data_IF_210276238943
#
_entry.id   IF_210276238943
#
_cell.length_a   1.000
_cell.length_b   1.000
_cell.length_c   1.000
_cell.angle_alpha   90.00
_cell.angle_beta   90.00
_cell.angle_gamma   90.00
#
_symmetry.space_group_name_H-M   'P 1'
#
loop_
_entity.id
_entity.type
_entity.pdbx_description
1 polymer ?
#
# COMPACT_ATOMS: atom_id res chain seq x y z
N UNK A 1 0.25 -28.94 15.50
CA UNK A 1 -0.41 -28.28 15.65
C UNK A 1 0.46 -27.49 15.75
N UNK A 2 0.18 -27.71 15.56
CA UNK A 2 0.43 -26.74 15.91
C UNK A 2 0.72 -26.19 16.35
N UNK A 3 0.15 -26.03 16.30
CA UNK A 3 0.63 -25.30 16.62
C UNK A 3 0.46 -24.79 16.79
N UNK A 4 0.80 -25.13 16.76
CA UNK A 4 0.96 -24.22 16.87
C UNK A 4 0.36 -23.26 17.19
N UNK A 5 0.57 -23.51 17.47
CA UNK A 5 0.39 -22.80 17.37
C UNK A 5 0.04 -21.85 17.54
N UNK A 6 0.47 -22.72 17.68
CA UNK A 6 -0.34 -21.87 17.65
C UNK A 6 -0.43 -20.66 16.87
N UNK A 7 0.34 -20.57 17.04
CA UNK A 7 0.04 -19.87 15.50
C UNK A 7 -1.35 -19.33 16.76
N UNK A 8 -1.82 -18.10 16.63
CA UNK A 8 -3.15 -18.15 17.25
C UNK A 8 -4.01 -18.24 16.13
N UNK A 9 -4.75 -19.37 17.15
CA UNK A 9 -6.03 -20.17 16.29
C UNK A 9 -6.97 -19.22 16.01
N UNK A 10 -7.00 -18.82 14.69
CA UNK A 10 -8.46 -18.05 14.95
C UNK A 10 -7.75 -16.82 14.18
N UNK A 11 -6.57 -15.99 14.22
CA UNK A 11 -6.25 -15.22 13.75
C UNK A 11 -5.88 -15.27 12.00
N UNK A 12 -6.92 -14.46 11.43
CA UNK A 12 -6.67 -14.48 9.94
C UNK A 12 -5.68 -14.37 9.18
N UNK A 13 -5.52 -15.12 8.18
CA UNK A 13 -4.49 -14.64 6.91
C UNK A 13 -4.98 -13.71 6.19
N UNK A 14 -4.11 -12.67 5.71
CA UNK A 14 -4.10 -11.53 5.36
C UNK A 14 -5.42 -11.85 4.09
N UNK A 15 -4.78 -12.86 3.29
CA UNK A 15 -5.62 -13.25 2.10
C UNK A 15 -7.48 -13.45 2.47
N UNK A 16 -7.55 -14.04 3.61
CA UNK A 16 -8.87 -13.95 4.36
C UNK A 16 -9.30 -12.39 4.36
N UNK A 17 -8.98 -11.47 4.25
CA UNK A 17 -8.94 -9.83 5.16
C UNK A 17 -10.01 -9.48 3.83
N UNK A 18 -10.99 -8.84 3.82
CA UNK A 18 -11.55 -8.04 3.36
C UNK A 18 -10.20 -6.99 2.58
N UNK A 19 -9.94 -7.04 1.19
CA UNK A 19 -9.57 -5.77 0.00
C UNK A 19 -10.49 -5.24 0.02
N UNK A 20 -10.80 -4.05 0.44
CA UNK A 20 -12.15 -3.18 -0.09
C UNK A 20 -11.34 -1.92 -1.03
N UNK A 21 -10.24 -1.58 -0.34
CA UNK A 21 -9.65 -0.12 -0.43
C UNK A 21 -9.58 -0.30 -2.37
N UNK A 22 -9.48 0.94 -3.07
CA UNK A 22 -9.11 0.49 -4.29
C UNK A 22 -7.88 1.13 -4.95
N UNK A 23 -7.19 0.44 -5.92
CA UNK A 23 -5.93 0.83 -6.32
C UNK A 23 -5.81 1.22 -7.92
N UNK A 24 -4.91 1.77 -8.79
CA UNK A 24 -4.89 1.88 -9.71
C UNK A 24 -3.04 1.53 -9.83
N UNK A 25 -3.39 0.87 -11.38
CA UNK A 25 -1.57 0.85 -11.28
C UNK A 25 -1.07 1.36 -12.51
N UNK A 26 -0.11 2.11 -12.42
CA UNK A 26 0.44 3.62 -13.22
C UNK A 26 1.58 3.27 -13.80
N UNK A 27 1.96 3.67 -14.79
CA UNK A 27 3.72 3.46 -15.13
C UNK A 27 4.43 4.78 -14.82
N UNK A 28 5.72 4.54 -14.43
CA UNK A 28 6.48 5.19 -13.81
C UNK A 28 6.72 6.72 -14.69
N UNK A 29 6.32 6.79 -15.86
CA UNK A 29 6.40 7.53 -16.92
C UNK A 29 5.24 8.92 -16.62
N UNK A 30 4.12 8.35 -16.16
CA UNK A 30 2.75 9.34 -16.11
C UNK A 30 3.22 10.72 -15.75
N UNK A 31 2.60 11.96 -16.53
CA UNK A 31 3.00 12.83 -16.29
C UNK A 31 2.39 13.19 -15.14
N UNK A 32 2.86 14.40 -14.48
CA UNK A 32 1.59 14.84 -13.03
C UNK A 32 0.50 15.52 -13.49
N UNK A 33 -0.07 15.68 -14.59
CA UNK A 33 -1.34 16.73 -14.93
C UNK A 33 -2.42 15.35 -15.44
N UNK A 34 -1.43 14.20 -15.89
CA UNK A 34 -2.66 12.86 -16.10
C UNK A 34 -2.82 12.57 -14.79
N UNK A 35 -1.96 12.24 -13.75
CA UNK A 35 -2.01 11.89 -12.07
C UNK A 35 -3.45 12.87 -11.83
N UNK A 36 -3.09 14.10 -11.85
CA UNK A 36 -4.50 14.71 -11.54
C UNK A 36 -5.58 14.71 -12.04
N UNK A 37 -5.91 13.87 -13.49
CA UNK A 37 -6.72 13.82 -14.10
C UNK A 37 -7.27 12.32 -13.76
N UNK A 38 -6.24 11.04 -13.27
CA UNK A 38 -6.75 10.29 -12.30
C UNK A 38 -7.53 10.45 -10.68
N UNK A 39 -6.82 11.47 -9.88
CA UNK A 39 -7.53 12.38 -8.45
C UNK A 39 -8.52 12.81 -8.96
N UNK A 40 -8.97 13.40 -10.20
CA UNK A 40 -10.24 14.30 -10.52
C UNK A 40 -11.40 13.37 -10.84
N UNK A 41 -11.05 11.95 -10.96
CA UNK A 41 -12.09 10.97 -11.00
C UNK A 41 -12.04 9.76 -9.80
N UNK A 42 -11.21 9.70 -9.44
CA UNK A 42 -10.77 8.86 -8.11
C UNK A 42 -9.99 9.05 -7.58
N UNK A 43 -10.27 10.19 -5.97
CA UNK A 43 -9.19 10.89 -5.02
C UNK A 43 -9.20 9.78 -4.37
N UNK A 44 -10.07 8.65 -3.82
CA UNK A 44 -9.71 8.05 -2.88
C UNK A 44 -8.80 6.91 -3.31
N UNK A 45 -8.61 7.24 -4.57
CA UNK A 45 -7.49 5.34 -5.15
C UNK A 45 -6.12 5.96 -4.81
N UNK A 46 -4.89 4.95 -4.28
CA UNK A 46 -3.34 4.88 -4.26
C UNK A 46 -3.16 4.48 -5.85
N UNK A 47 -2.35 4.99 -5.99
CA UNK A 47 -1.60 4.99 -6.93
C UNK A 47 -0.45 4.40 -6.71
N UNK A 48 -0.52 3.17 -7.77
CA UNK A 48 0.63 2.51 -7.49
C UNK A 48 1.80 1.90 -8.39
N UNK A 49 2.99 2.63 -8.86
CA UNK A 49 3.45 2.96 -9.66
C UNK A 49 4.57 1.80 -9.99
N UNK A 50 4.31 1.35 -11.21
CA UNK A 50 4.59 0.11 -11.64
C UNK A 50 5.90 0.11 -12.75
N UNK A 51 7.06 -0.30 -12.79
CA UNK A 51 8.29 -0.16 -13.91
C UNK A 51 7.80 -1.91 -14.34
N UNK A 52 7.32 -1.39 -15.72
CA UNK A 52 7.33 -2.70 -16.57
C UNK A 52 8.36 -3.40 -16.79
N UNK A 53 9.42 -2.40 -17.20
CA UNK A 53 10.60 -3.30 -17.96
C UNK A 53 11.12 -4.15 -16.57
N UNK A 54 11.19 -3.79 -15.75
CA UNK A 54 11.50 -4.76 -14.46
C UNK A 54 10.81 -6.03 -13.83
N UNK A 55 9.10 -5.36 -14.10
CA UNK A 55 8.35 -6.55 -13.27
C UNK A 55 8.12 -5.85 -11.78
N UNK A 56 8.28 -4.51 -11.82
CA UNK A 56 8.39 -4.03 -10.12
C UNK A 56 7.72 -2.99 -9.71
N UNK A 57 7.02 -2.90 -8.96
CA UNK A 57 6.50 -1.67 -8.19
C UNK A 57 7.82 -0.93 -7.33
N UNK A 58 7.67 0.04 -7.48
CA UNK A 58 8.73 1.45 -6.83
C UNK A 58 7.77 2.23 -6.22
N UNK A 59 6.69 2.69 -5.74
CA UNK A 59 6.49 3.13 -5.32
C UNK A 59 5.08 3.45 -4.82
N UNK A 60 4.59 4.74 -4.75
CA UNK A 60 2.67 5.05 -3.95
C UNK A 60 2.64 6.03 -4.17
N UNK A 61 1.87 6.22 -4.27
CA UNK A 61 0.90 8.02 -4.50
C UNK A 61 -0.44 8.16 -4.44
N UNK A 62 -0.67 8.85 -3.32
CA UNK A 62 -2.12 9.64 -2.83
C UNK A 62 -2.10 10.53 -3.37
N UNK A 63 -3.49 11.24 -3.25
CA UNK A 63 -3.69 12.12 -3.48
C UNK A 63 -3.11 13.33 -2.32
N UNK A 64 -3.04 12.77 -1.03
CA UNK A 64 -1.95 13.65 -0.42
C UNK A 64 -0.73 13.82 -1.20
N UNK A 65 0.42 13.02 -1.53
CA UNK A 65 1.62 12.96 -1.91
C UNK A 65 1.54 14.09 -2.71
N UNK A 66 0.06 14.33 -3.90
CA UNK A 66 -0.13 15.47 -5.19
C UNK A 66 -0.13 16.70 -4.46
N UNK A 67 -0.73 16.92 -3.47
CA UNK A 67 -0.83 18.25 -2.95
C UNK A 67 0.71 18.54 -2.12
N UNK A 68 1.14 17.64 -1.63
CA UNK A 68 2.92 17.88 -0.94
C UNK A 68 3.61 18.07 -2.52
N UNK A 69 3.68 17.92 -3.58
CA UNK A 69 4.57 17.53 -4.38
C UNK A 69 4.50 19.02 -5.13
N UNK A 70 3.05 19.98 -5.20
CA UNK A 70 2.39 21.01 -5.72
C UNK A 70 2.69 21.78 -4.87
N UNK A 71 2.53 21.85 -3.75
CA UNK A 71 2.80 22.67 -2.53
C UNK A 71 4.04 23.12 -2.30
N UNK A 72 5.28 22.03 -2.11
CA UNK A 72 6.48 22.16 -1.98
C UNK A 72 7.16 21.18 -2.86
N UNK A 73 7.26 21.25 -3.93
CA UNK A 73 7.70 20.70 -5.02
C UNK A 73 9.36 20.57 -5.03
N UNK A 74 9.67 19.55 -4.77
CA UNK A 74 11.29 19.21 -5.25
C UNK A 74 12.18 20.09 -5.42
N UNK A 75 13.52 20.61 -5.61
CA UNK A 75 14.06 21.48 -5.65
C UNK A 75 14.01 21.68 -7.44
N UNK A 76 14.63 20.21 -7.87
CA UNK A 76 14.54 20.80 -9.16
C UNK A 76 13.34 20.75 -10.13
N UNK A 77 12.52 20.57 -9.66
CA UNK A 77 11.10 21.04 -10.38
C UNK A 77 10.32 22.11 -9.63
N UNK A 78 10.76 23.29 -8.89
CA UNK A 78 10.76 24.03 -8.24
C UNK A 78 9.69 25.18 -8.73
N UNK A 79 9.49 25.45 -10.55
CA UNK A 79 9.05 26.39 -11.05
C UNK A 79 8.68 25.05 -12.48
N UNK A 80 8.52 24.18 -12.39
CA UNK A 80 7.98 23.35 -13.49
C UNK A 80 7.48 22.17 -12.77
N UNK A 81 7.19 22.01 -12.08
CA UNK A 81 6.55 20.58 -11.27
C UNK A 81 5.48 20.20 -12.20
N UNK A 82 4.37 20.94 -13.45
CA UNK A 82 3.57 20.20 -13.66
C UNK A 82 4.47 19.62 -14.93
N UNK A 83 5.69 19.72 -15.59
CA UNK A 83 6.57 18.39 -16.44
C UNK A 83 7.14 17.69 -15.67
N UNK A 84 7.38 17.50 -14.36
CA UNK A 84 7.26 16.16 -13.49
C UNK A 84 6.56 15.06 -14.25
N UNK A 85 7.12 14.24 -13.87
CA UNK A 85 6.28 12.43 -13.93
C UNK A 85 6.18 12.14 -12.11
N UNK A 86 5.03 11.13 -12.28
CA UNK A 86 4.79 10.21 -10.73
C UNK A 86 6.64 9.76 -10.61
N UNK A 87 7.15 9.04 -11.34
CA UNK A 87 8.46 8.74 -10.53
C UNK A 87 9.50 9.61 -9.85
N UNK A 88 8.88 10.93 -10.26
CA UNK A 88 10.04 12.20 -9.70
C UNK A 88 9.60 12.66 -8.35
N UNK A 89 8.18 12.25 -8.49
CA UNK A 89 7.70 12.70 -7.02
C UNK A 89 7.00 11.52 -5.70
N UNK A 90 6.96 10.05 -6.47
CA UNK A 90 6.21 9.29 -5.73
C UNK A 90 7.23 8.94 -4.27
N UNK A 91 6.35 8.02 -3.61
CA UNK A 91 6.68 7.56 -2.24
C UNK A 91 7.21 6.38 -2.54
N UNK A 92 8.59 6.38 -1.83
CA UNK A 92 9.17 5.26 -3.05
C UNK A 92 9.36 3.85 -1.46
N UNK A 93 8.60 4.32 -0.27
CA UNK A 93 9.05 3.90 0.90
C UNK A 93 7.19 2.63 1.02
N UNK A 94 7.44 1.76 0.20
CA UNK A 94 7.19 0.81 -0.11
C UNK A 94 7.24 -0.96 0.36
N UNK A 95 6.46 -1.76 1.56
CA UNK A 95 6.69 -3.30 1.79
C UNK A 95 5.48 -3.78 0.66
N UNK A 96 6.01 -5.04 1.22
CA UNK A 96 5.31 -6.37 0.28
C UNK A 96 5.75 -7.26 1.72
N UNK A 97 4.68 -8.22 1.38
CA UNK A 97 3.74 -9.18 2.05
C UNK A 97 3.35 -10.15 1.71
N UNK A 98 3.74 -11.53 1.81
CA UNK A 98 3.03 -12.89 1.17
C UNK A 98 1.09 -12.81 1.76
N UNK A 99 0.80 -12.58 1.21
CA UNK A 99 -1.05 -12.75 1.15
C UNK A 99 -1.55 -13.89 2.34
N UNK A 100 -0.20 -14.86 2.59
CA UNK A 100 -0.40 -16.19 3.23
C UNK A 100 0.11 -15.50 5.03
N UNK A 101 0.67 -14.45 4.70
CA UNK A 101 1.29 -14.02 6.42
C UNK A 101 -0.04 -13.38 7.45
N UNK A 102 0.06 -13.60 8.34
CA UNK A 102 -1.64 -13.27 9.41
C UNK A 102 -1.17 -11.84 9.56
N UNK A 103 -2.13 -11.22 10.02
CA UNK A 103 -2.51 -9.80 10.63
C UNK A 103 -1.26 -8.86 11.70
N UNK A 104 -0.75 -10.31 12.45
CA UNK A 104 -0.03 -9.61 13.84
C UNK A 104 1.59 -9.35 12.47
N UNK A 105 1.83 -10.04 11.49
CA UNK A 105 2.85 -9.96 10.38
C UNK A 105 2.64 -8.50 9.87
N UNK A 106 1.25 -8.44 9.35
CA UNK A 106 1.51 -6.71 8.90
C UNK A 106 1.37 -5.98 9.26
N UNK A 107 1.28 -6.22 11.18
CA UNK A 107 1.29 -4.83 12.11
C UNK A 107 3.08 -5.11 12.33
N UNK A 108 3.24 -5.74 12.40
CA UNK A 108 5.30 -5.76 12.35
C UNK A 108 5.41 -5.19 11.37
N UNK A 109 5.06 -5.21 10.61
CA UNK A 109 5.99 -4.36 9.11
C UNK A 109 5.51 -3.22 9.39
N UNK A 110 4.29 -2.32 9.87
CA UNK A 110 4.07 -1.00 9.67
C UNK A 110 4.50 -0.76 10.78
N UNK A 111 4.68 -1.02 12.10
CA UNK A 111 5.87 -0.67 12.92
C UNK A 111 7.11 -0.59 12.81
N UNK A 112 7.30 -1.18 11.69
CA UNK A 112 9.22 -1.47 11.31
C UNK A 112 9.67 -0.42 10.03
N UNK A 113 8.78 -0.85 9.25
CA UNK A 113 8.77 -0.08 7.67
C UNK A 113 8.37 1.24 8.09
N UNK A 114 7.29 1.41 8.65
CA UNK A 114 6.01 2.34 8.41
C UNK A 114 5.87 2.63 6.82
N UNK A 115 5.46 1.59 6.25
CA UNK A 115 5.46 2.26 4.72
C UNK A 115 4.11 2.94 4.43
N UNK A 116 4.75 3.39 3.00
CA UNK A 116 3.00 3.93 2.57
C UNK A 116 2.13 3.35 1.44
N UNK A 117 2.25 1.99 1.65
CA UNK A 117 1.59 1.28 0.68
C UNK A 117 2.59 -0.42 1.25
N UNK A 118 0.83 -1.13 1.50
CA UNK A 118 1.39 -2.30 1.63
C UNK A 118 1.26 -3.44 0.54
N UNK A 119 1.85 -4.18 -0.51
CA UNK A 119 1.36 -5.36 -1.17
C UNK A 119 1.59 -6.15 -1.23
N UNK A 120 0.59 -7.01 -1.54
CA UNK A 120 0.37 -8.35 -1.31
C UNK A 120 1.20 -9.02 -2.39
N UNK A 121 1.74 -10.60 -1.89
CA UNK A 121 2.49 -11.20 -3.23
C UNK A 121 1.71 -12.55 -2.78
N UNK A 122 0.90 -13.36 -4.04
CA UNK A 122 0.81 -14.78 -3.71
C UNK A 122 1.57 -15.98 -3.63
N UNK A 123 1.37 -17.13 -3.53
CA UNK A 123 2.30 -17.98 -3.21
C UNK A 123 3.33 -18.51 -4.16
N UNK A 124 3.38 -17.67 -5.25
CA UNK A 124 3.65 -17.49 -6.65
C UNK A 124 5.06 -16.52 -6.37
N UNK A 125 4.53 -15.44 -5.07
CA UNK A 125 5.54 -14.37 -5.35
C UNK A 125 5.22 -13.06 -6.21
N UNK A 126 3.97 -13.67 -7.04
CA UNK A 126 3.46 -12.55 -7.65
C UNK A 126 2.21 -11.39 -7.28
N UNK A 127 2.20 -10.49 -7.67
CA UNK A 127 1.54 -9.15 -7.25
C UNK A 127 -0.19 -9.46 -7.08
N UNK A 128 -0.33 -9.72 -5.92
CA UNK A 128 -1.69 -10.28 -5.72
C UNK A 128 -2.63 -8.86 -5.08
N UNK A 129 -2.50 -7.65 -4.87
CA UNK A 129 -3.25 -6.88 -4.30
C UNK A 129 -2.73 -5.65 -3.66
N UNK A 130 -3.26 -4.77 -2.93
CA UNK A 130 -3.12 -3.62 -2.20
C UNK A 130 -4.05 -3.95 -0.42
N UNK A 131 -2.84 -3.70 0.77
CA UNK A 131 -3.57 -3.77 1.86
C UNK A 131 -3.55 -2.30 2.29
N UNK A 132 -4.18 -1.98 2.73
CA UNK A 132 -4.53 -0.52 2.91
C UNK A 132 -4.58 -0.37 4.49
N UNK A 133 -4.63 0.91 5.07
CA UNK A 133 -5.16 1.06 6.45
C UNK A 133 -5.96 0.70 7.01
N UNK A 134 -6.89 1.22 6.19
CA UNK A 134 -8.55 0.92 6.32
C UNK A 134 -8.88 -0.41 6.49
N UNK A 135 -8.28 -1.37 5.29
CA UNK A 135 -8.43 -2.76 5.61
C UNK A 135 -8.08 -3.62 7.02
N UNK A 136 -6.59 -2.95 7.26
CA UNK A 136 -5.93 -2.98 8.62
C UNK A 136 -7.01 -2.92 9.73
N UNK A 137 -7.86 -2.01 9.52
CA UNK A 137 -8.35 -1.26 10.63
C UNK A 137 -9.15 -2.36 10.75
N UNK A 138 -9.86 -2.53 9.78
CA UNK A 138 -11.59 -3.63 9.87
C UNK A 138 -10.72 -5.14 10.15
N UNK A 139 -9.78 -5.38 10.05
CA UNK A 139 -9.47 -6.80 10.68
C UNK A 139 -8.88 -6.40 12.17
N UNK A 140 -8.86 -5.07 12.60
CA UNK A 140 -8.29 -5.25 14.21
C UNK A 140 -9.88 -5.08 14.63
N UNK A 141 -10.77 -4.61 14.04
CA UNK A 141 -12.36 -4.32 14.49
C UNK A 141 -13.00 -6.01 14.76
N UNK A 142 -12.46 -6.97 13.32
CA UNK A 142 -12.88 -8.44 14.41
C UNK A 142 -12.15 -8.90 14.66
N UNK A 143 -11.15 -8.90 15.44
CA UNK A 143 -10.09 -9.88 16.60
C UNK A 143 -10.33 -8.51 18.15
N UNK A 144 -10.78 -7.65 17.80
CA UNK A 144 -11.33 -6.82 19.22
C UNK A 144 -12.56 -7.31 19.71
N UNK A 145 -13.05 -8.56 19.01
CA UNK A 145 -14.09 -8.88 19.29
C UNK A 145 -13.79 -10.52 19.96
N UNK A 146 -12.68 -10.30 20.32
CA UNK A 146 -11.84 -11.65 20.23
C UNK A 146 -10.67 -11.10 21.15
N UNK A 147 -10.61 -10.44 22.65
CA UNK A 147 -9.35 -9.76 22.70
C UNK A 147 -8.34 -10.80 23.26
N UNK A 148 -8.45 -11.84 23.65
CA UNK A 148 -6.93 -12.94 23.98
C UNK A 148 -6.17 -12.90 22.29
N UNK A 149 -6.75 -12.86 21.25
CA UNK A 149 -6.00 -12.76 19.92
C UNK A 149 -4.77 -11.08 19.79
N UNK A 150 -5.58 -10.80 20.61
CA UNK A 150 -4.84 -8.96 20.38
C UNK A 150 -4.60 -8.78 21.67
N UNK A 151 -4.75 -8.51 22.41
CA UNK A 151 -4.83 -8.23 24.46
C UNK A 151 -3.23 -8.81 24.64
N UNK A 152 -3.17 -9.83 24.46
CA UNK A 152 -1.56 -10.71 24.60
C UNK A 152 -0.88 -9.67 25.72
#
# INVERSE_FOLDING_TARGET
MNEVGSMAIGEPLIKEVGHHDQYQVVDLDLPLPKVAARFAERPDDVLLVYNRDEDKFHGSFYLYDFHLAYGNPPKKWKNSIHKATIVDVMNTNIATIEWTANISQAWGLVTTKRPSAILLKDEKGRFAGYLSNKDLWTALEQLDENPALIGA
#
